data_IF_748192011228
#
_entry.id   IF_748192011228
#
_cell.length_a   1.000
_cell.length_b   1.000
_cell.length_c   1.000
_cell.angle_alpha   90.00
_cell.angle_beta   90.00
_cell.angle_gamma   90.00
#
_symmetry.space_group_name_H-M   'P 1'
#
loop_
_entity.id
_entity.type
_entity.pdbx_description
1 polymer ?
#
# COMPACT_ATOMS: atom_id res chain seq x y z
N UNK A 1 17.74 -10.53 14.70
CA UNK A 1 17.28 -10.12 16.12
C UNK A 1 16.13 -9.34 15.43
N UNK A 2 15.08 -10.19 15.56
CA UNK A 2 13.87 -8.99 14.54
C UNK A 2 12.99 -8.01 16.14
N UNK A 3 13.71 -6.97 15.56
CA UNK A 3 13.35 -5.33 16.58
C UNK A 3 12.37 -5.71 17.40
N UNK A 4 12.23 -5.64 18.47
CA UNK A 4 11.42 -5.97 19.79
C UNK A 4 10.25 -4.54 19.57
N UNK A 5 10.58 -3.84 18.44
CA UNK A 5 9.60 -2.17 18.44
C UNK A 5 8.66 -3.08 17.90
N UNK A 6 9.28 -3.59 16.47
CA UNK A 6 8.68 -3.90 15.40
C UNK A 6 7.22 -5.32 15.56
N UNK A 7 7.84 -6.07 16.47
CA UNK A 7 6.81 -6.91 16.89
C UNK A 7 5.26 -6.34 18.16
N UNK A 8 5.98 -4.93 18.64
CA UNK A 8 5.09 -4.41 19.55
C UNK A 8 3.69 -3.29 18.41
N UNK A 9 4.28 -2.69 17.43
CA UNK A 9 3.83 -2.04 16.81
C UNK A 9 2.80 -3.02 16.01
N UNK A 10 3.14 -3.99 15.70
CA UNK A 10 2.10 -5.36 14.77
C UNK A 10 1.00 -5.47 15.61
N UNK A 11 1.24 -5.89 16.99
CA UNK A 11 0.27 -6.47 17.85
C UNK A 11 -0.90 -5.08 17.96
N UNK A 12 -0.19 -4.09 18.00
CA UNK A 12 -1.33 -2.40 18.31
C UNK A 12 -2.19 -2.41 16.89
N UNK A 13 -1.43 -3.02 15.85
CA UNK A 13 -2.09 -2.86 14.70
C UNK A 13 -2.86 -3.79 14.20
N UNK A 14 -2.96 -4.86 14.86
CA UNK A 14 -3.55 -6.41 14.98
C UNK A 14 -4.35 -5.71 15.66
N UNK A 15 -4.65 -4.87 16.73
CA UNK A 15 -5.58 -5.13 17.64
C UNK A 15 -6.57 -4.24 17.51
N UNK A 16 -6.37 -2.88 16.37
CA UNK A 16 -6.94 -2.21 16.16
C UNK A 16 -7.79 -2.74 14.58
N UNK A 17 -7.44 -3.46 14.16
CA UNK A 17 -7.98 -4.19 13.15
C UNK A 17 -9.25 -4.99 13.68
N UNK A 18 -8.88 -5.60 14.81
CA UNK A 18 -9.17 -6.71 15.25
C UNK A 18 -11.03 -5.68 16.33
N UNK A 19 -10.53 -4.68 16.23
CA UNK A 19 -11.27 -4.44 16.94
C UNK A 19 -12.28 -3.00 15.62
N UNK A 20 -12.56 -3.34 14.32
CA UNK A 20 -13.28 -2.88 13.42
C UNK A 20 -12.89 -1.36 13.11
N UNK A 21 -11.61 -0.73 13.77
CA UNK A 21 -11.07 1.05 13.70
C UNK A 21 -11.77 1.60 15.10
N UNK A 22 -12.22 0.70 15.99
CA UNK A 22 -12.75 0.96 17.06
C UNK A 22 -11.70 1.72 18.14
N UNK A 23 -11.23 2.73 18.58
CA UNK A 23 -10.31 2.68 19.15
C UNK A 23 -10.02 2.27 20.89
N UNK A 24 -11.01 2.92 21.54
CA UNK A 24 -11.42 2.30 22.81
C UNK A 24 -11.95 0.69 23.12
N UNK A 25 -12.43 -0.20 22.01
CA UNK A 25 -12.34 -1.54 21.93
C UNK A 25 -10.76 -1.76 21.66
N UNK A 26 -9.95 -1.46 20.75
CA UNK A 26 -8.58 -2.02 20.44
C UNK A 26 -7.97 -1.95 22.06
N UNK A 27 -7.88 -0.87 22.34
CA UNK A 27 -7.40 -0.87 23.74
C UNK A 27 -7.58 -1.88 24.89
N UNK A 28 -9.15 -1.76 24.76
CA UNK A 28 -9.98 -2.71 25.78
C UNK A 28 -8.85 -4.55 25.77
N UNK A 29 -9.13 -4.62 24.74
CA UNK A 29 -8.51 -5.79 23.25
C UNK A 29 -6.92 -6.36 23.71
N UNK A 30 -6.60 -5.10 23.45
CA UNK A 30 -4.78 -5.09 24.03
C UNK A 30 -4.17 -5.34 25.18
N UNK A 31 -5.32 -5.15 26.58
CA UNK A 31 -4.98 -4.74 27.97
C UNK A 31 -5.31 -6.48 28.36
N UNK A 32 -6.61 -6.95 28.11
CA UNK A 32 -6.62 -8.25 28.11
C UNK A 32 -5.64 -9.28 27.21
N UNK A 33 -5.14 -8.91 26.68
CA UNK A 33 -4.33 -10.03 25.50
C UNK A 33 -3.03 -9.84 26.34
N UNK A 34 -2.42 -8.53 26.55
CA UNK A 34 -1.48 -8.66 27.20
C UNK A 34 -0.99 -7.67 28.50
N UNK A 35 -1.52 -8.40 29.58
CA UNK A 35 -2.18 -7.93 30.72
C UNK A 35 -1.02 -7.68 31.50
N UNK A 36 0.41 -7.84 31.26
CA UNK A 36 1.21 -7.46 31.79
C UNK A 36 2.47 -6.27 30.81
N UNK A 37 2.03 -6.14 30.46
CA UNK A 37 2.29 -4.74 29.06
C UNK A 37 1.56 -3.42 29.51
N UNK A 38 2.29 -2.62 29.27
CA UNK A 38 1.88 -0.98 29.54
C UNK A 38 1.26 -1.27 28.43
N UNK A 39 -0.54 -0.45 28.71
CA UNK A 39 -1.39 -0.09 27.85
C UNK A 39 -1.39 0.85 26.78
N UNK A 40 -1.29 1.04 25.06
CA UNK A 40 -0.85 2.27 24.79
C UNK A 40 -2.08 3.36 24.69
N UNK A 41 -1.98 4.50 24.91
CA UNK A 41 -3.38 5.56 24.76
C UNK A 41 -4.41 5.10 23.46
N UNK A 42 -5.79 5.20 23.29
CA UNK A 42 -6.57 4.75 22.66
C UNK A 42 -6.17 5.60 21.13
N UNK A 43 -5.39 6.51 21.28
CA UNK A 43 -5.11 7.41 19.81
C UNK A 43 -3.70 6.56 19.27
N UNK A 44 -3.17 6.17 20.20
CA UNK A 44 -1.72 5.67 19.53
C UNK A 44 -2.23 3.99 18.83
N UNK A 45 -3.30 3.42 18.88
CA UNK A 45 -3.75 2.75 17.47
C UNK A 45 -4.04 3.25 16.47
N UNK A 46 -5.09 4.01 16.77
CA UNK A 46 -4.89 4.71 15.05
C UNK A 46 -4.07 5.36 14.55
N UNK A 47 -2.85 6.28 15.25
CA UNK A 47 -1.99 6.56 14.65
C UNK A 47 -0.82 5.58 14.37
N UNK A 48 -0.65 4.00 14.44
CA UNK A 48 0.19 3.46 14.42
C UNK A 48 -0.38 3.16 13.12
N UNK A 49 -1.89 2.55 12.74
CA UNK A 49 -1.94 1.76 11.85
C UNK A 49 -2.20 2.81 10.55
N UNK A 50 -2.52 4.02 10.65
CA UNK A 50 -2.51 5.50 9.59
C UNK A 50 -1.00 5.41 9.27
N UNK A 51 -0.05 5.68 10.25
CA UNK A 51 1.14 5.68 10.30
C UNK A 51 2.19 4.44 8.88
N UNK A 52 1.51 2.97 9.08
CA UNK A 52 1.89 2.09 8.59
C UNK A 52 1.46 2.16 7.01
N UNK A 53 0.01 2.47 7.54
CA UNK A 53 -0.83 2.46 5.99
C UNK A 53 -0.03 3.26 5.03
N UNK A 54 -0.14 4.88 5.63
CA UNK A 54 0.58 5.83 5.16
C UNK A 54 2.13 5.48 4.38
N UNK A 55 3.25 4.59 5.26
CA UNK A 55 4.12 4.39 5.08
C UNK A 55 4.46 3.45 3.99
N UNK A 56 3.35 2.37 3.60
CA UNK A 56 3.35 1.16 2.79
C UNK A 56 2.44 1.71 1.38
N UNK A 57 1.86 3.04 1.15
CA UNK A 57 1.13 3.63 0.03
C UNK A 57 2.86 4.33 -0.22
N UNK A 58 3.40 5.32 0.22
CA UNK A 58 3.99 6.57 -0.14
C UNK A 58 5.88 5.67 -0.35
N UNK A 59 6.18 4.02 0.15
CA UNK A 59 7.20 3.33 -0.41
C UNK A 59 6.60 2.87 -2.06
N UNK A 60 5.61 2.49 -2.31
CA UNK A 60 4.90 2.19 -3.75
C UNK A 60 4.81 2.83 -4.46
N UNK A 61 5.00 4.62 -4.05
CA UNK A 61 4.83 5.93 -4.80
C UNK A 61 6.56 5.77 -5.03
N UNK A 62 7.28 5.96 -4.14
CA UNK A 62 8.61 6.01 -4.03
C UNK A 62 9.46 4.95 -5.28
N UNK A 63 8.84 3.44 -5.05
CA UNK A 63 9.11 2.33 -5.69
C UNK A 63 8.77 2.43 -7.54
N UNK A 64 7.50 3.44 -7.83
CA UNK A 64 7.11 3.10 -8.76
C UNK A 64 7.71 4.78 -9.41
N UNK A 65 8.44 5.61 -8.86
CA UNK A 65 9.12 6.85 -9.20
C UNK A 65 10.45 6.01 -9.67
N UNK A 66 10.89 5.82 -8.68
CA UNK A 66 12.27 4.83 -8.97
C UNK A 66 12.38 3.91 -10.43
N UNK A 67 11.03 3.47 -10.38
CA UNK A 67 11.27 2.29 -11.75
C UNK A 67 11.10 3.29 -12.72
N UNK A 68 10.10 4.30 -12.70
CA UNK A 68 10.61 5.23 -13.99
C UNK A 68 11.64 6.20 -14.37
N UNK A 69 12.18 6.19 -13.44
CA UNK A 69 13.53 6.90 -12.98
C UNK A 69 14.39 6.09 -14.05
N UNK A 70 14.75 5.51 -13.65
CA UNK A 70 16.04 3.78 -13.63
C UNK A 70 15.47 3.12 -14.96
N UNK A 71 14.12 2.95 -15.46
CA UNK A 71 14.28 1.96 -16.78
C UNK A 71 14.34 2.79 -18.04
N UNK A 72 15.42 2.27 -18.58
CA UNK A 72 16.05 3.52 -19.26
C UNK A 72 14.96 3.02 -20.37
N UNK A 73 14.46 4.19 -21.79
CA UNK A 73 13.38 3.91 -22.67
C UNK A 73 11.95 3.42 -22.22
N UNK A 74 11.63 3.61 -20.79
CA UNK A 74 10.63 3.45 -20.53
C UNK A 74 9.02 4.60 -21.33
N UNK A 75 9.17 5.35 -21.53
CA UNK A 75 8.86 6.84 -21.79
C UNK A 75 8.60 6.30 -23.61
N UNK A 76 9.49 6.02 -23.93
CA UNK A 76 9.55 5.77 -25.36
C UNK A 76 8.60 4.17 -25.74
N UNK A 77 8.77 3.55 -25.04
CA UNK A 77 8.17 2.02 -24.83
C UNK A 77 6.28 2.21 -25.00
N UNK A 78 6.07 3.51 -24.08
CA UNK A 78 4.58 3.87 -23.78
C UNK A 78 4.32 4.61 -25.04
N UNK A 79 5.18 5.25 -25.41
CA UNK A 79 5.31 5.89 -27.23
C UNK A 79 4.96 5.12 -28.74
N UNK A 80 5.88 3.79 -28.34
CA UNK A 80 5.46 2.92 -29.25
C UNK A 80 4.24 2.08 -29.18
N UNK A 81 3.95 1.49 -27.49
CA UNK A 81 2.57 1.02 -27.57
C UNK A 81 1.71 2.18 -28.10
N UNK A 82 1.31 3.05 -27.70
CA UNK A 82 0.17 3.91 -27.90
C UNK A 82 0.13 3.92 -29.79
N UNK A 83 1.31 4.09 -30.35
CA UNK A 83 1.50 4.26 -31.63
C UNK A 83 0.93 2.96 -33.00
N UNK A 84 1.36 1.84 -31.81
CA UNK A 84 0.78 0.24 -32.57
C UNK A 84 -0.82 0.09 -31.93
N UNK A 85 -1.11 1.26 -31.04
CA UNK A 85 -2.29 0.77 -31.06
C UNK A 85 -3.36 1.56 -32.43
N UNK A 86 -2.75 3.33 -32.34
CA UNK A 86 -3.30 3.85 -33.31
C UNK A 86 -3.32 2.98 -34.76
N UNK A 87 -2.05 2.69 -35.45
CA UNK A 87 -2.09 2.20 -36.44
C UNK A 87 -3.09 1.08 -36.38
N UNK A 88 -3.12 -0.22 -35.39
CA UNK A 88 -4.68 -0.77 -35.74
C UNK A 88 -5.96 -0.82 -35.25
N UNK A 89 -5.89 0.56 -34.98
CA UNK A 89 -7.22 1.22 -35.08
C UNK A 89 -7.57 1.48 -36.08
N UNK A 90 -6.57 1.69 -36.95
CA UNK A 90 -6.57 2.35 -38.31
C UNK A 90 -6.94 1.73 -39.47
N UNK A 91 -5.63 0.02 -39.26
CA UNK A 91 -6.55 -0.71 -39.85
C UNK A 91 -7.21 -1.89 -39.69
N UNK A 92 -8.29 -1.58 -38.99
CA UNK A 92 -9.67 -1.93 -38.73
C UNK A 92 -10.69 -1.01 -38.80
N UNK A 93 -10.19 0.10 -39.28
CA UNK A 93 -11.35 1.79 -39.72
C UNK A 93 -12.46 1.56 -38.72
N UNK A 94 -11.71 2.07 -37.35
CA UNK A 94 -12.38 1.99 -36.33
C UNK A 94 -13.00 1.12 -35.46
N UNK A 95 -12.97 -0.13 -36.11
CA UNK A 95 -13.58 -1.20 -35.44
C UNK A 95 -13.09 -1.91 -34.26
N UNK A 96 -12.88 -3.18 -33.89
CA UNK A 96 -12.85 -4.01 -32.88
C UNK A 96 -11.31 -4.38 -32.89
N UNK A 97 -10.23 -3.82 -32.51
CA UNK A 97 -9.13 -4.60 -32.77
C UNK A 97 -8.47 -5.19 -30.77
N UNK A 98 -7.04 -5.99 -31.20
CA UNK A 98 -6.85 -6.18 -29.70
C UNK A 98 -5.97 -5.36 -29.15
N UNK A 99 -6.39 -4.92 -27.48
CA UNK A 99 -5.68 -3.79 -27.32
C UNK A 99 -4.33 -4.48 -26.90
N UNK A 100 -3.41 -5.24 -26.84
CA UNK A 100 -2.59 -5.79 -26.11
C UNK A 100 -1.33 -6.28 -27.62
N UNK A 101 -1.58 -5.61 -28.79
CA UNK A 101 -0.31 -5.57 -29.97
C UNK A 101 1.09 -4.54 -29.21
#
# INVERSE_FOLDING_TARGET
>A
MVNFINAKLADIHYMYGLADGNKTEARRLHQVRFPNQVTPDRRTFANIHRRLMETELRNRIITSCDTIRNTPGIFQKVRDNMRRRTEACILAGGGYFQQFI
#
